data_IF_055400221097
#
_entry.id   IF_055400221097
#
_cell.length_a   1.000
_cell.length_b   1.000
_cell.length_c   1.000
_cell.angle_alpha   90.00
_cell.angle_beta   90.00
_cell.angle_gamma   90.00
#
_symmetry.space_group_name_H-M   'P 1'
#
loop_
_entity.id
_entity.type
_entity.pdbx_description
1 polymer ?
#
# COMPACT_ATOMS: atom_id res chain seq x y z
N UNK A 1 6.04 -0.40 -21.40
CA UNK A 1 5.74 0.47 -20.90
C UNK A 1 6.22 -0.15 -19.12
N UNK A 2 6.48 0.53 -18.61
CA UNK A 2 6.92 1.15 -17.22
C UNK A 2 5.47 0.52 -16.13
N UNK A 3 5.05 -0.06 -15.78
CA UNK A 3 4.33 -0.23 -14.78
C UNK A 3 4.19 0.96 -13.99
N UNK A 4 3.22 2.28 -14.18
CA UNK A 4 3.56 3.06 -13.37
C UNK A 4 2.43 2.80 -11.51
N UNK A 5 3.30 3.37 -10.84
CA UNK A 5 2.85 2.64 -9.39
C UNK A 5 1.71 4.25 -9.39
N UNK A 6 0.65 4.31 -8.84
CA UNK A 6 -0.18 5.20 -8.26
C UNK A 6 -0.67 5.10 -6.80
N UNK A 7 -0.31 6.09 -5.94
CA UNK A 7 -0.42 6.23 -4.90
C UNK A 7 -1.64 6.66 -4.09
N UNK A 8 -2.22 6.12 -2.87
CA UNK A 8 -3.67 6.49 -2.51
C UNK A 8 -4.05 7.66 -2.75
N UNK A 9 -3.27 8.72 -2.52
CA UNK A 9 -3.42 9.97 -2.23
C UNK A 9 -4.02 10.03 -3.80
N UNK A 10 -2.95 10.07 -4.57
CA UNK A 10 -3.27 10.26 -6.39
C UNK A 10 -4.59 9.41 -6.36
N UNK A 11 -4.80 8.59 -6.48
CA UNK A 11 -6.04 7.86 -6.54
C UNK A 11 -7.15 8.41 -5.72
N UNK A 12 -6.99 8.84 -4.45
CA UNK A 12 -8.32 9.39 -4.26
C UNK A 12 -8.66 10.88 -4.76
N UNK A 13 -7.31 11.78 -5.35
CA UNK A 13 -7.81 13.13 -5.81
C UNK A 13 -8.59 12.73 -7.51
N UNK A 14 -8.03 11.48 -8.03
CA UNK A 14 -8.70 11.46 -9.17
C UNK A 14 -10.65 11.30 -8.74
N UNK A 15 -10.23 10.31 -7.79
CA UNK A 15 -11.99 9.50 -7.21
C UNK A 15 -12.46 10.70 -7.26
N UNK A 16 -11.95 11.80 -6.02
CA UNK A 16 -13.23 13.09 -5.50
C UNK A 16 -13.08 13.73 -6.49
N UNK A 17 -12.33 13.86 -8.34
CA UNK A 17 -12.59 14.90 -8.70
C UNK A 17 -13.65 14.20 -9.87
N UNK A 18 -13.51 13.46 -10.11
CA UNK A 18 -14.81 12.65 -11.16
C UNK A 18 -15.69 12.59 -10.04
N UNK A 19 -16.09 12.36 -8.81
CA UNK A 19 -17.21 12.69 -7.68
C UNK A 19 -18.17 13.47 -7.48
N UNK A 20 -17.33 14.87 -8.23
CA UNK A 20 -17.64 16.35 -7.83
C UNK A 20 -18.17 16.37 -10.01
N UNK A 21 -18.19 15.73 -10.43
CA UNK A 21 -18.79 16.03 -11.69
C UNK A 21 -17.53 16.13 -13.10
N UNK A 22 -16.35 16.08 -12.86
CA UNK A 22 -15.52 16.17 -13.41
C UNK A 22 -15.02 15.24 -14.34
N UNK A 23 -15.24 15.51 -15.95
CA UNK A 23 -14.87 14.56 -16.98
C UNK A 23 -13.56 13.67 -16.65
N UNK A 24 -13.88 12.63 -17.25
CA UNK A 24 -12.56 11.51 -17.17
C UNK A 24 -11.01 12.23 -17.90
N UNK A 25 -11.49 13.32 -18.41
CA UNK A 25 -10.34 13.70 -19.41
C UNK A 25 -9.49 14.82 -18.51
N UNK A 26 -11.19 15.64 -17.83
CA UNK A 26 -10.39 17.03 -17.29
C UNK A 26 -9.54 16.64 -15.82
N UNK A 27 -10.05 14.94 -15.49
CA UNK A 27 -9.49 14.54 -14.13
C UNK A 27 -8.08 14.07 -14.91
N UNK A 28 -8.05 13.75 -15.94
CA UNK A 28 -6.67 13.33 -16.66
C UNK A 28 -5.91 13.57 -16.71
N UNK A 29 -5.61 15.50 -17.18
CA UNK A 29 -5.35 16.47 -17.04
C UNK A 29 -4.73 17.27 -16.15
N UNK A 30 -6.04 16.98 -15.12
CA UNK A 30 -5.42 17.91 -13.41
C UNK A 30 -4.41 17.00 -12.98
N UNK A 31 -4.42 15.51 -12.68
CA UNK A 31 -3.74 14.61 -11.93
C UNK A 31 -2.39 14.18 -12.39
N UNK A 32 -2.23 14.59 -14.08
CA UNK A 32 -1.79 13.98 -15.06
C UNK A 32 -1.16 12.68 -14.95
N UNK A 33 -2.58 11.80 -15.26
CA UNK A 33 -2.57 10.53 -15.61
C UNK A 33 -3.30 9.82 -16.99
N UNK A 34 -3.58 8.58 -17.40
CA UNK A 34 -4.00 8.35 -18.71
C UNK A 34 -5.33 8.26 -18.42
N UNK A 35 -6.54 8.66 -19.29
CA UNK A 35 -8.24 8.77 -19.10
C UNK A 35 -8.59 7.93 -18.85
N UNK A 36 -7.93 6.17 -19.30
CA UNK A 36 -8.22 4.92 -19.10
C UNK A 36 -7.96 4.34 -17.87
N UNK A 37 -6.86 5.21 -16.38
CA UNK A 37 -6.47 5.32 -15.32
C UNK A 37 -7.83 5.71 -14.66
N UNK A 38 -8.02 7.31 -15.03
CA UNK A 38 -9.52 7.51 -14.21
C UNK A 38 -10.60 6.78 -14.45
N UNK A 39 -10.82 6.49 -15.93
CA UNK A 39 -12.15 5.28 -15.96
C UNK A 39 -12.22 4.58 -15.22
N UNK A 40 -10.80 3.18 -15.22
CA UNK A 40 -10.76 2.00 -14.29
C UNK A 40 -11.38 2.48 -12.74
N UNK A 41 -10.64 3.19 -12.41
CA UNK A 41 -10.99 3.49 -10.92
C UNK A 41 -12.53 4.43 -10.80
N UNK A 42 -12.93 4.89 -11.31
CA UNK A 42 -14.33 5.11 -11.45
C UNK A 42 -15.48 4.02 -11.71
N UNK A 43 -15.24 3.61 -12.27
CA UNK A 43 -15.99 2.36 -12.85
C UNK A 43 -15.94 1.09 -11.11
N UNK A 44 -14.75 1.45 -10.53
CA UNK A 44 -14.78 0.58 -9.51
C UNK A 44 -15.35 1.20 -8.28
N UNK A 45 -15.90 2.90 -8.17
CA UNK A 45 -16.30 3.51 -7.32
C UNK A 45 -17.64 2.82 -8.05
N UNK A 46 -18.10 3.54 -9.18
CA UNK A 46 -19.58 3.25 -9.93
C UNK A 46 -19.73 1.49 -9.43
N UNK A 47 -18.97 0.69 -8.92
CA UNK A 47 -19.73 -0.94 -8.70
C UNK A 47 -19.64 -0.71 -7.29
N UNK A 48 -19.32 0.19 -6.84
CA UNK A 48 -19.38 0.48 -4.99
C UNK A 48 -20.91 1.35 -4.62
N UNK A 49 -21.55 1.40 -5.54
CA UNK A 49 -22.79 2.18 -5.24
C UNK A 49 -22.60 3.76 -5.56
N UNK A 50 -21.26 4.13 -5.82
CA UNK A 50 -20.92 5.83 -5.56
C UNK A 50 -21.62 6.35 -6.69
N UNK A 51 -22.10 7.30 -6.74
CA UNK A 51 -22.11 8.04 -8.25
C UNK A 51 -21.68 9.86 -8.37
N UNK A 52 -21.47 10.27 -9.40
CA UNK A 52 -21.13 11.51 -9.15
C UNK A 52 -22.24 12.35 -8.86
N UNK A 53 -21.80 13.67 -8.38
CA UNK A 53 -22.96 14.31 -7.72
C UNK A 53 -23.53 13.42 -6.04
N UNK A 54 -22.92 12.87 -5.55
CA UNK A 54 -23.49 12.17 -4.57
C UNK A 54 -23.03 13.00 -3.61
N UNK A 55 -23.47 12.44 -2.29
CA UNK A 55 -23.19 13.07 -1.27
C UNK A 55 -21.75 13.20 -1.01
N UNK A 56 -21.12 14.19 -0.57
CA UNK A 56 -20.01 14.71 -0.28
C UNK A 56 -19.02 13.76 0.54
N UNK A 57 -17.54 12.47 -0.17
CA UNK A 57 -17.05 11.68 0.66
C UNK A 57 -15.64 12.17 1.29
N UNK A 58 -15.64 11.70 2.57
CA UNK A 58 -14.16 12.30 3.17
C UNK A 58 -12.75 11.58 2.50
N UNK A 59 -11.81 12.45 2.58
CA UNK A 59 -10.72 11.19 2.07
C UNK A 59 -10.61 10.18 2.67
N UNK A 60 -11.14 10.03 3.95
CA UNK A 60 -10.76 8.60 4.83
C UNK A 60 -11.66 7.66 4.17
N UNK A 61 -13.18 8.10 3.81
CA UNK A 61 -14.19 7.31 3.03
C UNK A 61 -13.56 6.47 1.54
N UNK A 62 -13.21 7.36 0.92
CA UNK A 62 -11.96 6.77 -0.30
C UNK A 62 -10.83 5.87 -0.02
N UNK A 63 -9.86 6.17 0.97
CA UNK A 63 -9.36 5.44 1.38
C UNK A 63 -9.06 4.15 1.69
N UNK A 64 -10.68 3.95 2.59
CA UNK A 64 -11.28 2.50 2.66
C UNK A 64 -12.29 1.92 2.28
N UNK A 65 -12.57 2.59 0.45
CA UNK A 65 -13.22 2.02 -0.58
C UNK A 65 -11.45 1.78 -1.25
N UNK A 66 -10.76 2.29 -1.62
CA UNK A 66 -9.22 1.83 -1.82
C UNK A 66 -8.67 0.53 -1.36
N UNK A 67 -8.84 0.75 -0.16
CA UNK A 67 -8.30 -0.39 0.62
C UNK A 67 -9.23 -1.52 0.26
N UNK A 68 -10.16 -1.55 0.41
CA UNK A 68 -11.26 -2.73 0.65
C UNK A 68 -11.31 -3.24 -1.71
N UNK A 69 -11.00 -2.38 -2.21
CA UNK A 69 -11.59 -2.74 -3.74
C UNK A 69 -9.89 -3.12 -4.84
N UNK A 70 -9.00 -2.55 -3.70
CA UNK A 70 -7.52 -2.54 -4.55
C UNK A 70 -6.38 -2.54 -3.35
N UNK A 71 -6.17 -3.19 -2.78
CA UNK A 71 -5.80 -3.92 -1.40
C UNK A 71 -4.30 -3.73 -2.00
N UNK A 72 -3.86 -3.90 -2.84
CA UNK A 72 -2.61 -3.99 -3.68
C UNK A 72 -2.18 -2.16 -3.79
N UNK A 73 -3.16 -1.42 -3.91
CA UNK A 73 -2.77 -0.31 -4.00
C UNK A 73 -2.70 0.22 -2.93
N UNK A 74 -3.73 0.25 -1.51
CA UNK A 74 -3.44 0.62 -0.28
C UNK A 74 -2.38 0.33 0.44
N UNK A 75 -1.93 -0.55 0.19
CA UNK A 75 -1.03 -1.72 0.63
C UNK A 75 0.24 -1.48 -0.26
N UNK A 76 1.26 -0.47 0.47
CA UNK A 76 2.44 -0.42 -0.26
C UNK A 76 3.14 -1.61 -0.28
N UNK A 77 3.05 -2.49 0.34
CA UNK A 77 4.01 -4.03 1.54
C UNK A 77 3.02 -5.12 0.17
N UNK A 78 1.66 -5.46 -0.04
CA UNK A 78 1.44 -6.05 -1.37
C UNK A 78 2.49 -5.62 -3.11
N UNK A 79 2.78 -4.35 -3.08
CA UNK A 79 3.52 -4.25 -4.53
C UNK A 79 4.89 -4.75 -4.29
N UNK A 80 5.32 -5.46 -3.71
CA UNK A 80 6.65 -5.93 -4.05
C UNK A 80 6.67 -7.25 -3.77
N UNK A 81 6.24 -8.14 -5.07
CA UNK A 81 6.49 -9.50 -5.07
C UNK A 81 7.69 -9.62 -4.57
N UNK A 82 8.51 -9.07 -4.39
CA UNK A 82 9.92 -9.45 -3.66
C UNK A 82 10.12 -9.33 -2.61
N UNK A 83 9.40 -9.37 -1.57
CA UNK A 83 8.67 -9.30 -0.02
C UNK A 83 8.39 -10.18 0.17
N UNK A 84 7.80 -11.23 -0.33
CA UNK A 84 6.74 -12.45 -0.57
C UNK A 84 7.08 -13.63 1.03
N UNK A 85 8.03 -13.72 0.99
CA UNK A 85 9.53 -14.31 2.20
C UNK A 85 9.35 -13.86 3.18
N UNK A 86 9.23 -12.15 3.36
CA UNK A 86 9.91 -11.55 4.30
C UNK A 86 8.06 -11.26 4.71
N UNK A 87 7.09 -10.84 4.23
CA UNK A 87 5.82 -10.88 4.55
C UNK A 87 5.82 -12.25 5.31
N UNK A 88 5.62 -13.66 4.57
CA UNK A 88 5.45 -14.82 5.50
C UNK A 88 6.18 -14.88 6.55
N UNK A 89 7.18 -14.45 7.12
CA UNK A 89 7.82 -13.98 7.98
C UNK A 89 7.52 -13.16 8.98
N UNK A 90 6.56 -12.07 8.81
CA UNK A 90 6.40 -10.90 9.68
C UNK A 90 6.74 -11.23 11.06
N UNK A 91 5.66 -11.99 11.57
CA UNK A 91 5.12 -12.18 12.82
C UNK A 91 6.82 -12.60 13.83
N UNK A 92 7.31 -13.15 13.24
CA UNK A 92 8.79 -14.05 13.67
C UNK A 92 9.87 -12.77 13.91
N UNK A 93 9.82 -11.44 12.33
CA UNK A 93 10.69 -10.25 12.72
C UNK A 93 10.39 -9.61 13.74
N UNK A 94 8.66 -9.52 13.90
CA UNK A 94 8.55 -8.33 14.60
C UNK A 94 8.36 -9.00 15.96
N UNK A 95 8.24 -10.04 16.51
CA UNK A 95 8.36 -10.59 17.80
C UNK A 95 10.19 -10.47 18.16
N UNK A 96 11.16 -10.80 17.43
CA UNK A 96 12.55 -10.73 17.47
C UNK A 96 12.57 -9.06 17.44
N UNK A 97 12.50 -8.62 16.82
CA UNK A 97 12.56 -6.79 16.78
C UNK A 97 12.15 -6.39 18.11
N UNK A 98 11.03 -6.99 18.29
CA UNK A 98 9.77 -6.26 20.15
C UNK A 98 10.99 -6.75 21.30
N UNK A 99 11.83 -8.12 20.82
CA UNK A 99 12.73 -8.67 22.08
C UNK A 99 14.08 -8.09 21.82
N UNK A 100 14.61 -7.04 21.14
CA UNK A 100 15.44 -6.18 21.20
C UNK A 100 16.55 -6.74 19.77
N UNK A 101 16.18 -7.86 19.29
CA UNK A 101 17.08 -9.00 18.40
C UNK A 101 17.88 -7.27 17.56
N UNK A 102 19.20 -7.35 17.16
CA UNK A 102 19.49 -6.65 15.97
C UNK A 102 19.08 -7.23 14.79
N UNK A 103 18.82 -6.23 13.99
CA UNK A 103 18.30 -6.61 12.05
C UNK A 103 19.09 -7.24 11.82
N UNK A 104 20.60 -7.70 12.08
CA UNK A 104 21.10 -8.16 11.39
C UNK A 104 21.24 -9.76 11.90
N UNK A 105 21.13 -10.01 13.43
CA UNK A 105 20.87 -11.48 14.42
C UNK A 105 19.63 -12.04 13.14
N UNK A 106 18.51 -10.95 13.20
CA UNK A 106 17.12 -11.60 13.11
C UNK A 106 17.43 -12.19 10.87
N UNK A 107 17.91 -11.31 10.48
CA UNK A 107 18.87 -12.23 8.85
C UNK A 107 19.18 -13.40 9.05
N UNK A 108 20.15 -13.50 9.87
CA UNK A 108 20.96 -14.65 9.97
C UNK A 108 20.37 -15.85 10.85
N UNK A 109 18.90 -15.39 11.69
CA UNK A 109 18.30 -16.69 12.07
C UNK A 109 16.97 -16.70 10.56
N UNK A 110 16.60 -16.06 10.26
CA UNK A 110 15.41 -16.21 8.89
C UNK A 110 16.39 -17.04 7.62
N UNK A 111 17.30 -16.56 7.50
CA UNK A 111 18.40 -17.62 6.74
C UNK A 111 18.76 -19.08 7.23
N UNK A 112 18.90 -19.15 8.37
CA UNK A 112 19.21 -20.61 8.80
C UNK A 112 18.54 -21.37 9.24
N UNK A 113 17.08 -21.16 10.06
CA UNK A 113 15.76 -21.50 10.32
C UNK A 113 14.87 -21.46 9.10
N UNK A 114 14.53 -20.39 8.63
CA UNK A 114 13.28 -19.94 7.39
C UNK A 114 14.20 -20.18 6.09
N UNK A 115 15.20 -20.26 5.68
CA UNK A 115 15.43 -20.83 4.23
C UNK A 115 15.07 -19.01 3.53
N UNK A 116 15.12 -18.23 4.23
CA UNK A 116 14.92 -17.25 3.53
C UNK A 116 16.11 -16.28 2.91
N UNK A 117 15.63 -15.99 1.13
CA UNK A 117 16.92 -15.70 0.39
C UNK A 117 16.91 -14.26 0.20
N UNK A 118 16.22 -13.10 0.93
CA UNK A 118 16.42 -12.18 0.87
C UNK A 118 17.62 -11.47 1.82
N UNK A 119 18.34 -10.07 0.90
CA UNK A 119 19.53 -10.47 1.21
C UNK A 119 19.38 -9.23 2.91
N UNK A 120 20.13 -8.76 3.63
CA UNK A 120 19.84 -8.23 4.58
C UNK A 120 19.49 -6.70 4.36
N UNK A 121 19.97 -6.03 3.42
CA UNK A 121 20.11 -4.34 2.87
C UNK A 121 17.74 -4.59 3.12
N UNK A 122 17.63 -5.39 2.05
CA UNK A 122 16.29 -5.79 1.61
C UNK A 122 15.47 -5.81 3.03
N UNK A 123 15.93 -7.07 4.26
CA UNK A 123 15.66 -6.66 5.57
C UNK A 123 15.20 -5.13 6.20
N UNK A 124 16.66 -4.51 6.45
CA UNK A 124 15.94 -3.57 6.51
C UNK A 124 15.28 -2.31 6.19
N UNK A 125 15.41 -2.14 4.83
CA UNK A 125 14.30 -1.76 4.16
C UNK A 125 12.39 -2.29 4.12
N UNK A 126 12.70 -3.69 4.72
CA UNK A 126 11.58 -4.07 4.65
C UNK A 126 10.83 -4.02 6.61
N UNK A 127 11.45 -3.88 7.43
CA UNK A 127 11.35 -3.11 8.33
C UNK A 127 11.08 -1.93 9.10
N UNK A 128 11.84 -1.13 8.10
CA UNK A 128 11.41 0.07 8.20
C UNK A 128 10.34 0.91 7.25
N UNK A 129 9.80 -0.12 6.08
CA UNK A 129 8.40 0.29 5.54
C UNK A 129 7.20 -0.64 6.39
N UNK A 130 7.41 -1.65 7.12
CA UNK A 130 6.51 -2.41 7.45
C UNK A 130 6.41 -2.34 9.19
N UNK A 131 7.48 -2.15 9.96
CA UNK A 131 6.90 -2.37 11.30
C UNK A 131 6.98 -0.66 11.96
N UNK A 132 6.12 -0.41 12.32
CA UNK A 132 5.90 1.16 13.29
C UNK A 132 6.43 0.89 14.50
N UNK A 133 7.45 2.20 14.23
CA UNK A 133 8.22 2.44 15.48
C UNK A 133 7.37 1.97 17.04
N UNK A 134 5.95 2.06 17.18
CA UNK A 134 5.36 1.58 17.80
C UNK A 134 5.18 0.35 18.08
N UNK A 135 6.01 -0.73 17.17
CA UNK A 135 5.62 -2.22 17.64
C UNK A 135 6.90 -2.63 18.09
N UNK A 136 7.91 -1.83 18.66
CA UNK A 136 9.30 -2.24 18.91
C UNK A 136 9.73 -1.60 20.50
N UNK A 137 8.20 -1.41 20.83
CA UNK A 137 8.69 -0.68 22.59
C UNK A 137 8.17 -1.54 23.55
N UNK A 138 7.52 -2.62 23.37
CA UNK A 138 6.87 -3.54 24.11
C UNK A 138 7.91 -4.68 24.56
N UNK A 139 8.64 -4.61 25.36
CA UNK A 139 9.50 -5.92 26.31
C UNK A 139 9.71 -4.94 26.96
N UNK A 140 9.29 -5.09 28.32
CA UNK A 140 9.05 -4.66 29.81
C UNK A 140 9.08 -6.20 30.69
#
# INVERSE_FOLDING_TARGET
MARRTFTPAQVTEMLARWHRGDSATDVAAAVGVDRKTVKKYADCALAAGIRPGGPPLTAADWTRLIARRHPVIAQPRLRRTTWLELDENRDFIAQLRAAGVPQERIWRRLRAERGVLSSLATLKRWVAENLAPAELVDVR
#
